data_IF_577684911658
#
_entry.id   IF_577684911658
#
_cell.length_a   1.000
_cell.length_b   1.000
_cell.length_c   1.000
_cell.angle_alpha   90.00
_cell.angle_beta   90.00
_cell.angle_gamma   90.00
#
_symmetry.space_group_name_H-M   'P 1'
#
loop_
_entity.id
_entity.type
_entity.pdbx_description
1 polymer ?
#
# COMPACT_ATOMS: atom_id res chain seq x y z
N UNK A 1 -4.22 35.72 4.18
CA UNK A 1 -3.52 35.48 3.61
C UNK A 1 -3.79 34.27 2.13
N UNK A 2 -3.18 34.54 1.34
CA UNK A 2 -3.30 33.70 0.57
C UNK A 2 -2.56 32.60 0.75
N UNK A 3 -3.26 31.22 1.58
CA UNK A 3 -3.13 30.08 1.36
C UNK A 3 -2.68 29.45 -0.27
N UNK A 4 -1.06 28.87 -0.04
CA UNK A 4 -0.70 28.50 -1.10
C UNK A 4 -1.27 26.72 -1.41
N UNK A 5 -1.97 26.53 -2.32
CA UNK A 5 -2.09 24.76 -2.68
C UNK A 5 -0.58 23.63 -2.46
N UNK A 6 -1.17 22.86 -1.94
CA UNK A 6 -0.19 21.80 -1.46
C UNK A 6 0.25 21.45 -3.15
N UNK A 7 0.80 21.97 -4.05
CA UNK A 7 1.26 21.01 -5.07
C UNK A 7 1.88 19.37 -5.15
N UNK A 8 3.26 19.59 -4.28
CA UNK A 8 3.30 18.62 -4.35
C UNK A 8 3.40 17.31 -3.10
N UNK A 9 2.76 16.46 -3.23
CA UNK A 9 1.52 15.52 -2.25
C UNK A 9 2.12 14.43 -1.88
N UNK A 10 2.78 13.62 -1.23
CA UNK A 10 3.18 12.77 -0.82
C UNK A 10 2.10 11.04 -0.66
N UNK A 11 2.78 10.19 -1.40
CA UNK A 11 1.71 9.23 -1.14
C UNK A 11 2.14 8.25 -0.31
N UNK A 12 3.44 8.16 0.20
CA UNK A 12 4.03 7.92 1.52
C UNK A 12 4.42 8.90 2.22
N UNK A 13 3.85 9.01 3.35
CA UNK A 13 3.84 10.56 4.10
C UNK A 13 5.09 10.87 5.16
N UNK A 14 5.79 12.05 4.87
CA UNK A 14 7.19 12.72 5.44
C UNK A 14 7.45 12.04 6.84
N UNK A 15 6.15 12.48 7.19
CA UNK A 15 6.53 11.64 8.81
C UNK A 15 6.99 10.25 8.99
N UNK A 16 6.33 9.71 7.73
CA UNK A 16 7.23 8.05 8.26
C UNK A 16 8.12 7.88 7.70
N UNK A 17 8.41 8.43 6.66
CA UNK A 17 9.59 8.42 6.18
C UNK A 17 11.05 8.71 7.14
N UNK A 18 10.95 10.12 7.86
CA UNK A 18 11.66 10.67 8.49
C UNK A 18 11.77 9.59 10.26
N UNK A 19 11.31 8.67 10.13
CA UNK A 19 11.70 7.73 10.92
C UNK A 19 13.13 6.66 10.46
N UNK A 20 13.55 6.82 8.95
CA UNK A 20 14.53 6.27 8.40
C UNK A 20 15.33 7.07 8.04
N UNK A 21 15.04 8.06 8.36
CA UNK A 21 15.92 9.58 7.92
C UNK A 21 17.43 9.45 8.90
N UNK A 22 18.57 9.66 8.15
CA UNK A 22 19.52 9.90 9.32
C UNK A 22 19.77 11.36 9.34
N UNK A 23 19.61 11.52 11.02
CA UNK A 23 19.74 13.17 12.07
C UNK A 23 20.70 13.96 10.98
N UNK A 24 21.50 13.30 10.52
CA UNK A 24 22.71 14.51 9.99
C UNK A 24 22.29 15.16 8.36
N UNK A 25 22.26 16.10 8.44
CA UNK A 25 22.58 16.60 7.08
C UNK A 25 20.67 17.33 6.58
N UNK A 26 19.94 17.31 7.44
CA UNK A 26 18.10 17.55 7.12
C UNK A 26 17.41 16.39 6.25
N UNK A 27 17.32 15.54 7.40
CA UNK A 27 16.38 14.38 7.10
C UNK A 27 16.71 13.38 5.64
N UNK A 28 17.92 12.99 5.72
CA UNK A 28 18.21 12.44 4.37
C UNK A 28 18.23 11.03 4.69
N UNK A 29 17.43 10.45 3.66
CA UNK A 29 17.23 9.08 3.73
C UNK A 29 17.57 8.17 1.83
N UNK A 30 18.56 7.02 2.07
CA UNK A 30 19.14 6.27 1.00
C UNK A 30 17.73 5.92 0.23
N UNK A 31 17.85 5.70 -1.00
CA UNK A 31 17.03 5.43 -1.75
C UNK A 31 17.08 4.41 -2.95
N UNK A 32 16.92 3.03 -2.91
CA UNK A 32 17.24 2.27 -4.04
C UNK A 32 16.18 2.44 -5.08
N UNK A 33 16.44 1.85 -6.37
CA UNK A 33 15.45 1.97 -7.52
C UNK A 33 15.09 0.20 -7.60
N UNK A 34 14.04 0.26 -7.75
CA UNK A 34 13.84 -0.95 -8.10
C UNK A 34 14.54 -2.10 -9.31
N UNK A 35 14.82 -1.23 -10.33
CA UNK A 35 15.24 -1.67 -11.71
C UNK A 35 16.97 -1.93 -11.45
N UNK A 36 17.49 -1.39 -9.96
CA UNK A 36 18.62 -0.69 -9.94
C UNK A 36 19.37 -1.06 -8.24
N UNK A 37 19.39 -2.21 -7.53
CA UNK A 37 19.95 -2.30 -6.09
C UNK A 37 21.08 -2.39 -6.06
N UNK A 38 22.32 -1.86 -7.20
CA UNK A 38 23.59 -2.09 -6.74
C UNK A 38 23.97 -0.83 -5.83
N UNK A 39 22.94 0.41 -6.25
CA UNK A 39 23.92 1.40 -5.43
C UNK A 39 22.47 2.35 -4.47
N UNK A 40 22.94 2.28 -3.33
CA UNK A 40 21.64 3.34 -2.54
C UNK A 40 22.05 4.76 -3.32
N UNK A 41 21.04 6.06 -3.32
CA UNK A 41 20.52 6.95 -3.42
C UNK A 41 20.81 7.99 -2.15
N UNK A 42 21.41 9.20 -1.90
CA UNK A 42 20.93 10.10 -0.66
C UNK A 42 19.93 10.62 -1.11
N UNK A 43 18.75 11.39 -0.92
CA UNK A 43 17.89 11.76 -0.95
C UNK A 43 17.19 12.73 -0.03
N UNK A 44 16.54 14.12 -0.30
CA UNK A 44 15.47 14.80 0.69
C UNK A 44 14.50 13.92 1.22
N UNK A 45 13.73 13.58 2.29
CA UNK A 45 12.21 13.00 2.32
C UNK A 45 11.34 13.78 1.97
N UNK A 46 11.32 14.82 1.35
CA UNK A 46 10.90 15.68 0.20
C UNK A 46 10.32 15.86 -0.56
N UNK A 47 11.95 15.20 -1.48
CA UNK A 47 11.59 14.82 -2.87
C UNK A 47 11.23 13.10 -2.85
N UNK A 48 10.78 12.46 -2.20
CA UNK A 48 10.49 10.98 -2.47
C UNK A 48 9.17 11.20 -2.41
N UNK A 49 8.96 9.77 -2.95
CA UNK A 49 7.11 9.49 -2.53
C UNK A 49 6.34 10.59 -2.81
N UNK A 50 6.33 11.10 -4.07
CA UNK A 50 5.63 12.57 -4.09
C UNK A 50 4.80 12.10 -5.54
N UNK A 51 3.90 13.45 -5.93
CA UNK A 51 3.16 13.54 -7.22
C UNK A 51 2.83 14.55 -7.28
N UNK A 52 2.55 15.07 -8.42
CA UNK A 52 2.10 16.65 -8.43
C UNK A 52 0.41 16.62 -7.98
N UNK A 53 0.05 17.39 -7.18
CA UNK A 53 -1.48 16.92 -7.29
C UNK A 53 -2.10 15.45 -7.66
N UNK A 54 -1.65 15.32 -6.53
CA UNK A 54 -2.04 13.70 -6.52
C UNK A 54 -3.29 12.73 -6.05
N UNK A 55 -3.58 14.45 -4.88
CA UNK A 55 -4.83 14.14 -4.23
C UNK A 55 -5.97 15.61 -4.56
N UNK A 56 -5.61 16.22 -5.62
CA UNK A 56 -6.18 17.77 -5.49
C UNK A 56 -7.75 17.05 -6.51
N UNK A 57 -8.55 17.43 -5.54
CA UNK A 57 -9.90 16.83 -6.37
C UNK A 57 -10.56 18.37 -7.13
N UNK A 58 -11.45 18.24 -7.82
CA UNK A 58 -12.49 19.99 -8.61
C UNK A 58 -12.92 19.99 -7.34
N UNK A 59 -12.77 21.69 -7.33
CA UNK A 59 -13.60 22.50 -6.60
C UNK A 59 -13.81 23.72 -6.73
N UNK A 60 -14.73 24.56 -6.01
CA UNK A 60 -14.73 26.24 -6.26
C UNK A 60 -13.80 26.80 -5.18
N UNK A 61 -13.54 26.40 -3.87
CA UNK A 61 -12.84 26.71 -3.31
C UNK A 61 -11.37 26.44 -3.02
N UNK A 62 -10.87 26.66 -2.51
CA UNK A 62 -9.06 25.70 -2.35
C UNK A 62 -9.55 24.68 -1.23
N UNK A 63 -10.37 25.20 -0.40
CA UNK A 63 -10.57 23.95 1.02
C UNK A 63 -10.88 22.34 -0.04
N UNK A 64 -12.29 22.80 -0.62
CA UNK A 64 -12.90 21.86 -1.57
C UNK A 64 -11.54 20.95 -2.43
N UNK A 65 -10.62 21.58 -2.90
CA UNK A 65 -9.78 21.33 -3.41
C UNK A 65 -8.73 20.23 -3.42
N UNK A 66 -8.97 20.75 -1.87
CA UNK A 66 -7.52 20.07 -0.87
C UNK A 66 -7.88 18.91 0.39
N UNK A 67 -9.25 18.89 0.10
CA UNK A 67 -9.62 18.14 1.12
C UNK A 67 -9.29 17.07 1.28
N UNK A 68 -9.04 16.24 0.69
CA UNK A 68 -8.36 14.96 0.77
C UNK A 68 -7.26 15.25 1.12
N UNK A 69 -6.04 15.92 0.71
CA UNK A 69 -5.20 15.96 1.34
C UNK A 69 -4.63 16.73 2.70
N UNK A 70 -5.86 17.73 2.89
CA UNK A 70 -5.81 18.28 4.08
C UNK A 70 -6.41 17.27 5.35
N UNK A 71 -7.01 15.99 5.08
CA UNK A 71 -7.93 14.99 5.53
C UNK A 71 -6.84 14.05 5.92
N UNK A 72 -5.94 13.53 4.74
CA UNK A 72 -4.93 12.86 5.23
C UNK A 72 -3.88 13.14 6.61
N UNK A 73 -3.59 14.36 6.72
CA UNK A 73 -2.82 15.82 6.81
C UNK A 73 -3.31 15.57 8.69
N UNK A 74 -4.83 16.00 8.94
CA UNK A 74 -5.30 16.18 10.08
C UNK A 74 -5.70 14.70 10.86
N UNK A 75 -5.80 13.51 9.78
CA UNK A 75 -6.45 12.51 10.61
C UNK A 75 -5.36 11.81 10.80
N UNK A 76 -4.15 11.65 10.08
CA UNK A 76 -3.15 10.31 10.35
C UNK A 76 -1.63 11.11 10.24
N UNK A 77 -1.48 11.81 9.65
CA UNK A 77 0.19 12.47 9.74
C UNK A 77 0.33 13.35 10.75
N UNK A 78 -0.80 14.16 11.34
CA UNK A 78 -0.08 15.38 12.50
C UNK A 78 -0.15 13.98 13.80
N UNK A 79 -0.64 12.94 13.54
CA UNK A 79 -0.64 11.98 14.74
C UNK A 79 0.51 10.95 14.95
N UNK A 80 1.16 11.11 13.10
CA UNK A 80 2.16 9.77 13.16
C UNK A 80 3.52 10.00 14.68
N UNK A 81 3.90 11.18 15.25
CA UNK A 81 4.82 10.78 16.02
C UNK A 81 3.83 10.16 17.17
N UNK A 82 2.91 10.10 18.07
CA UNK A 82 1.80 9.43 18.81
C UNK A 82 2.21 7.94 18.22
N UNK A 83 1.38 7.62 17.14
CA UNK A 83 1.51 6.38 16.46
C UNK A 83 3.02 5.67 16.49
N UNK A 84 4.06 6.39 16.20
CA UNK A 84 5.23 5.94 16.37
C UNK A 84 6.11 5.58 17.84
N UNK A 85 5.95 6.61 19.00
CA UNK A 85 6.08 6.48 20.34
C UNK A 85 5.49 5.12 20.81
N UNK A 86 3.97 4.82 20.42
CA UNK A 86 3.45 3.81 20.93
C UNK A 86 4.04 2.19 20.37
N UNK A 87 4.61 2.08 19.16
CA UNK A 87 4.67 0.74 18.75
C UNK A 87 6.27 1.12 18.80
N UNK A 88 6.91 2.21 19.34
CA UNK A 88 8.55 1.37 20.21
C UNK A 88 8.70 1.60 21.48
N UNK A 89 7.83 1.94 22.15
CA UNK A 89 7.72 1.96 23.62
C UNK A 89 7.49 0.41 24.33
N UNK A 90 8.89 -0.45 24.18
CA UNK A 90 8.71 -1.92 25.17
C UNK A 90 8.26 -2.03 26.07
N UNK A 91 7.94 -0.79 26.93
CA UNK A 91 7.21 -0.88 28.26
C UNK A 91 5.40 -0.70 28.61
N UNK A 92 5.16 -0.81 26.94
CA UNK A 92 3.96 -0.24 26.77
C UNK A 92 2.94 -1.85 26.53
N UNK A 93 2.41 -2.10 28.12
CA UNK A 93 1.88 -3.37 27.97
C UNK A 93 0.30 -3.39 27.36
N UNK A 94 -0.29 -2.24 27.41
CA UNK A 94 -1.56 -2.00 27.01
C UNK A 94 -1.90 -0.69 25.69
N UNK A 95 -2.44 -0.90 24.59
CA UNK A 95 -2.83 -0.09 24.08
C UNK A 95 -4.74 0.31 24.38
N UNK A 96 -4.65 1.97 24.47
CA UNK A 96 -6.09 2.47 24.56
C UNK A 96 -7.00 2.46 23.59
N UNK A 97 -7.66 2.71 23.61
CA UNK A 97 -8.88 2.30 22.20
C UNK A 97 -8.54 3.58 20.81
N UNK A 98 -7.97 4.48 21.44
CA UNK A 98 -8.11 5.26 20.67
C UNK A 98 -6.84 5.52 19.81
N UNK A 99 -5.13 5.19 20.80
CA UNK A 99 -4.20 4.96 20.09
C UNK A 99 -4.09 3.76 19.07
N UNK A 100 -4.93 2.76 19.50
CA UNK A 100 -5.19 1.19 18.63
C UNK A 100 -5.54 1.79 17.28
N UNK A 101 -7.03 2.71 17.92
CA UNK A 101 -7.34 3.30 16.26
C UNK A 101 -6.72 4.11 15.31
N UNK A 102 -6.14 4.32 16.30
CA UNK A 102 -4.75 5.41 15.90
C UNK A 102 -3.85 4.65 14.45
N UNK A 103 -3.23 3.70 15.25
CA UNK A 103 -1.97 2.76 14.79
C UNK A 103 -2.78 1.73 13.41
N UNK A 104 -4.15 1.90 13.62
CA UNK A 104 -4.69 0.61 12.62
C UNK A 104 -5.45 1.97 11.42
N UNK A 105 -5.75 2.95 11.76
CA UNK A 105 -5.75 4.39 10.57
C UNK A 105 -4.32 4.53 10.09
N UNK A 106 -3.27 4.95 10.30
CA UNK A 106 -2.10 4.57 10.06
C UNK A 106 -2.12 3.87 9.21
N UNK A 107 -2.25 2.24 9.47
CA UNK A 107 -1.64 1.05 8.51
C UNK A 107 -2.69 1.40 7.06
N UNK A 108 -3.70 1.71 7.23
CA UNK A 108 -4.72 1.24 6.53
C UNK A 108 -4.41 2.42 5.65
N UNK A 109 -4.31 3.91 5.74
CA UNK A 109 -3.74 4.86 4.95
C UNK A 109 -2.57 4.54 3.92
N UNK A 110 -1.94 4.25 4.66
CA UNK A 110 -0.83 3.85 4.13
C UNK A 110 -0.94 3.16 3.26
N UNK A 111 -1.94 1.87 3.37
CA UNK A 111 -2.20 0.82 2.16
C UNK A 111 -2.70 1.51 1.30
N UNK A 112 -3.96 2.43 1.41
CA UNK A 112 -4.54 2.89 0.63
C UNK A 112 -3.87 4.06 -0.26
N UNK A 113 -3.29 5.27 0.43
CA UNK A 113 -2.62 6.41 -0.68
C UNK A 113 -1.49 5.81 -1.53
N UNK A 114 -1.62 4.88 -1.88
CA UNK A 114 -0.28 4.35 -2.80
C UNK A 114 -0.60 4.30 -4.35
N UNK A 115 0.94 4.87 -5.16
CA UNK A 115 0.41 4.53 -6.06
C UNK A 115 -0.05 3.00 -7.15
N UNK A 116 0.43 2.53 -6.25
CA UNK A 116 0.48 0.67 -6.46
C UNK A 116 -1.23 0.84 -7.03
N UNK A 117 -2.13 0.94 -5.68
CA UNK A 117 -3.73 0.90 -5.85
C UNK A 117 -4.28 1.25 -7.19
N UNK A 118 -4.05 2.82 -7.53
CA UNK A 118 -4.01 3.73 -8.60
C UNK A 118 -3.68 2.68 -10.15
N UNK A 119 -2.32 2.21 -10.28
CA UNK A 119 -2.29 0.87 -11.53
C UNK A 119 -3.32 -0.13 -11.51
N UNK A 120 -3.21 -0.89 -10.38
CA UNK A 120 -3.84 -1.97 -9.74
C UNK A 120 -5.40 -1.84 -10.34
N UNK A 121 -6.16 -0.32 -10.20
CA UNK A 121 -7.73 -0.17 -10.27
C UNK A 121 -7.37 0.31 -11.86
N UNK A 122 -6.17 0.96 -12.52
CA UNK A 122 -6.46 1.27 -14.06
C UNK A 122 -6.83 -0.48 -14.96
N UNK A 123 -5.71 -1.13 -14.53
CA UNK A 123 -5.65 -2.35 -14.72
C UNK A 123 -6.61 -2.86 -15.20
N UNK A 124 -7.49 -2.86 -13.95
CA UNK A 124 -9.13 -3.73 -13.75
C UNK A 124 -9.60 -3.18 -14.49
N UNK A 125 -9.93 -1.61 -14.65
CA UNK A 125 -10.35 -1.04 -15.45
C UNK A 125 -10.46 -1.17 -17.22
N UNK A 126 -8.96 -1.59 -17.68
CA UNK A 126 -8.59 -1.80 -18.87
C UNK A 126 -9.50 -3.13 -19.40
N UNK A 127 -9.33 -4.32 -18.46
CA UNK A 127 -9.28 -5.17 -18.50
C UNK A 127 -11.08 -5.52 -18.57
N UNK A 128 -11.73 -4.65 -17.84
CA UNK A 128 -13.51 -4.78 -17.84
C UNK A 128 -13.67 -4.31 -19.22
N UNK A 129 -13.01 -2.75 -19.77
CA UNK A 129 -13.54 -2.37 -20.87
C UNK A 129 -12.89 -3.19 -22.16
N UNK A 130 -11.64 -3.78 -22.39
CA UNK A 130 -11.63 -5.09 -23.46
C UNK A 130 -12.49 -6.04 -23.18
N UNK A 131 -13.11 -6.39 -21.80
CA UNK A 131 -13.98 -7.52 -22.10
C UNK A 131 -15.75 -6.99 -22.63
N UNK A 132 -15.72 -5.76 -22.40
CA UNK A 132 -17.11 -5.14 -23.25
C UNK A 132 -16.64 -4.95 -24.57
N UNK A 133 -15.57 -4.37 -24.82
CA UNK A 133 -15.19 -4.48 -26.63
C UNK A 133 -15.13 -5.98 -27.22
N UNK A 134 -15.18 -6.98 -26.51
CA UNK A 134 -15.18 -8.32 -26.83
C UNK A 134 -16.60 -8.49 -27.23
N UNK A 135 -17.53 -8.45 -25.96
CA UNK A 135 -18.97 -8.60 -25.82
C UNK A 135 -19.54 -7.70 -26.83
N UNK A 136 -19.17 -6.45 -27.29
CA UNK A 136 -19.65 -5.48 -28.52
C UNK A 136 -19.49 -5.94 -29.93
N UNK A 137 -18.84 -6.98 -30.23
CA UNK A 137 -18.53 -7.57 -31.61
C UNK A 137 -19.88 -8.50 -31.68
N UNK A 138 -20.25 -8.98 -30.95
CA UNK A 138 -21.03 -10.09 -31.03
C UNK A 138 -22.23 -9.78 -30.71
N UNK A 139 -22.56 -8.20 -30.43
CA UNK A 139 -23.90 -7.83 -29.37
C UNK A 139 -24.41 -6.88 -30.14
N UNK A 140 -25.45 -5.77 -29.91
CA UNK A 140 -25.55 -4.70 -30.75
C UNK A 140 -25.44 -3.70 -28.97
N UNK A 141 -24.21 -4.04 -28.55
CA UNK A 141 -23.84 -3.04 -27.23
C UNK A 141 -22.80 -1.88 -28.19
N UNK A 142 -22.94 -0.59 -27.88
CA UNK A 142 -22.69 0.37 -28.36
C UNK A 142 -21.46 1.33 -27.39
N UNK A 143 -21.93 0.89 -25.95
CA UNK A 143 -21.62 1.66 -24.76
C UNK A 143 -21.04 0.56 -23.94
N UNK A 144 -20.38 0.66 -22.85
CA UNK A 144 -20.11 0.97 -21.47
C UNK A 144 -20.09 1.54 -20.72
N UNK A 145 -20.89 1.23 -19.26
CA UNK A 145 -20.99 2.36 -18.26
C UNK A 145 -20.50 1.55 -17.23
N UNK A 146 -18.87 2.29 -16.62
CA UNK A 146 -18.40 2.10 -15.73
C UNK A 146 -18.42 3.02 -14.48
N UNK A 147 -19.44 2.66 -12.87
CA UNK A 147 -20.21 3.53 -12.33
C UNK A 147 -21.44 4.21 -12.85
N UNK A 148 -20.80 6.06 -12.66
CA UNK A 148 -21.76 6.68 -13.58
C UNK A 148 -21.46 7.50 -14.50
N UNK A 149 -20.36 6.49 -15.86
CA UNK A 149 -19.85 7.11 -17.00
C UNK A 149 -20.17 6.10 -17.83
N UNK A 150 -20.81 6.86 -18.63
CA UNK A 150 -20.51 5.51 -20.25
C UNK A 150 -19.95 6.51 -21.08
N UNK A 151 -19.11 5.78 -21.70
CA UNK A 151 -18.54 5.92 -22.96
C UNK A 151 -18.51 4.99 -23.74
N UNK A 152 -18.67 5.17 -24.78
CA UNK A 152 -19.00 4.47 -26.36
C UNK A 152 -17.54 3.59 -26.87
N UNK A 153 -17.79 2.27 -26.89
CA UNK A 153 -17.51 1.28 -27.90
C UNK A 153 -17.32 1.77 -29.76
N UNK A 154 -16.72 3.10 -29.67
CA UNK A 154 -16.28 3.26 -31.32
C UNK A 154 -14.90 2.82 -32.12
N UNK A 155 -14.55 2.01 -31.48
CA UNK A 155 -13.25 1.09 -32.08
C UNK A 155 -12.11 1.59 -31.62
N UNK A 156 -12.02 2.71 -30.40
CA UNK A 156 -10.51 3.05 -29.85
C UNK A 156 -10.00 1.85 -28.92
N UNK A 157 -9.12 1.59 -28.42
CA UNK A 157 -8.73 0.30 -27.86
C UNK A 157 -8.79 0.37 -26.10
N UNK A 158 -9.13 -0.83 -25.85
CA UNK A 158 -9.10 -0.72 -23.88
C UNK A 158 -7.98 0.57 -23.32
N UNK A 159 -6.98 0.54 -23.71
CA UNK A 159 -6.43 1.41 -22.87
C UNK A 159 -6.32 2.84 -23.34
N UNK A 160 -6.96 3.58 -24.75
CA UNK A 160 -7.14 4.12 -24.49
C UNK A 160 -8.01 4.97 -23.96
N UNK A 161 -9.56 4.42 -23.66
CA UNK A 161 -10.76 4.28 -23.35
C UNK A 161 -10.81 4.28 -21.55
N UNK A 162 -9.62 3.71 -21.06
CA UNK A 162 -9.58 3.42 -19.87
C UNK A 162 -8.82 4.59 -18.95
N UNK A 163 -7.61 5.54 -20.13
CA UNK A 163 -6.59 6.45 -19.46
C UNK A 163 -7.96 7.40 -19.97
N UNK A 164 -8.72 7.62 -21.08
CA UNK A 164 -10.00 8.81 -20.78
C UNK A 164 -10.62 8.72 -19.72
N UNK A 165 -11.04 7.58 -18.80
CA UNK A 165 -12.16 7.01 -18.08
C UNK A 165 -11.18 7.43 -16.50
N UNK A 166 -9.55 7.20 -16.45
CA UNK A 166 -8.67 7.68 -15.27
C UNK A 166 -8.85 8.64 -15.38
N UNK A 167 -8.71 9.96 -16.35
CA UNK A 167 -8.73 11.27 -16.51
C UNK A 167 -9.93 11.80 -16.03
N UNK A 168 -11.36 11.59 -16.65
CA UNK A 168 -12.29 12.20 -15.73
C UNK A 168 -12.66 11.89 -15.15
N UNK A 169 -12.33 10.52 -13.72
CA UNK A 169 -12.79 9.80 -12.62
C UNK A 169 -11.50 9.96 -11.81
N UNK A 170 -10.92 10.98 -11.94
CA UNK A 170 -9.58 11.37 -11.06
C UNK A 170 -9.89 11.41 -9.60
N UNK A 171 -11.49 12.44 -9.98
CA UNK A 171 -11.74 12.71 -8.55
C UNK A 171 -12.11 11.54 -7.62
N UNK A 172 -12.85 10.89 -8.40
CA UNK A 172 -13.55 9.63 -8.00
C UNK A 172 -12.66 8.75 -7.44
N UNK A 173 -11.37 8.77 -8.07
CA UNK A 173 -10.46 7.53 -7.61
C UNK A 173 -10.01 8.20 -6.13
N UNK A 174 -9.66 9.33 -6.49
CA UNK A 174 -8.79 9.39 -4.94
C UNK A 174 -9.97 9.50 -4.18
N UNK A 175 -11.12 9.96 -4.05
CA UNK A 175 -12.63 10.12 -3.00
C UNK A 175 -12.58 8.51 -2.67
N UNK A 176 -12.35 7.37 -3.62
CA UNK A 176 -12.89 6.00 -3.80
C UNK A 176 -11.49 5.20 -2.26
N UNK A 177 -10.08 5.91 -3.01
CA UNK A 177 -8.90 5.49 -1.64
C UNK A 177 -9.08 6.04 -0.49
N UNK A 178 -9.20 6.87 -0.22
CA UNK A 178 -9.78 7.80 1.31
C UNK A 178 -10.86 6.87 1.76
N UNK A 179 -12.04 7.08 0.75
CA UNK A 179 -13.23 5.90 1.71
C UNK A 179 -12.97 4.20 1.70
N UNK A 180 -12.08 3.93 1.27
CA UNK A 180 -11.02 2.82 1.31
C UNK A 180 -10.61 2.46 2.66
N UNK A 181 -9.65 3.40 2.94
CA UNK A 181 -9.01 3.63 3.88
C UNK A 181 -9.57 3.54 5.07
N UNK A 182 -10.76 4.63 5.11
CA UNK A 182 -11.23 5.03 6.23
C UNK A 182 -12.38 3.37 6.66
N UNK A 183 -13.17 2.99 5.66
CA UNK A 183 -13.95 1.97 5.77
C UNK A 183 -12.74 0.51 6.48
N UNK A 184 -11.90 0.10 5.39
CA UNK A 184 -10.79 -0.98 6.65
C UNK A 184 -10.53 0.00 7.99
N UNK A 185 -10.69 1.26 7.97
CA UNK A 185 -10.14 1.06 9.44
C UNK A 185 -11.24 1.05 10.76
N UNK A 186 -12.55 1.19 10.14
CA UNK A 186 -13.33 0.59 10.96
C UNK A 186 -13.68 -0.28 11.49
N UNK A 187 -13.82 -1.60 10.19
CA UNK A 187 -13.92 -2.61 10.33
C UNK A 187 -12.73 -3.19 10.98
N UNK A 188 -12.11 -2.88 11.32
CA UNK A 188 -10.76 -3.55 11.67
C UNK A 188 -10.37 -2.70 13.17
N UNK A 189 -10.91 -1.54 13.57
CA UNK A 189 -10.65 -1.14 14.31
C UNK A 189 -10.01 -2.13 16.21
N UNK A 190 -11.48 -3.40 15.90
CA UNK A 190 -10.78 -3.95 17.11
C UNK A 190 -10.09 -5.10 17.35
N UNK A 191 -9.13 -5.00 15.49
CA UNK A 191 -7.86 -6.05 15.64
C UNK A 191 -7.04 -6.21 16.21
N UNK A 192 -6.47 -7.20 16.85
CA UNK A 192 -5.07 -7.33 17.51
C UNK A 192 -4.03 -6.43 16.68
N UNK A 193 -2.97 -5.69 17.71
CA UNK A 193 -2.33 -5.37 16.78
C UNK A 193 -0.91 -5.78 17.51
N UNK A 194 0.08 -6.38 16.62
CA UNK A 194 1.19 -7.15 16.75
C UNK A 194 2.02 -6.08 16.81
N UNK A 195 2.75 -6.14 17.69
CA UNK A 195 4.38 -5.35 16.67
C UNK A 195 5.83 -6.44 17.10
N UNK A 196 6.69 -6.53 15.94
CA UNK A 196 7.90 -6.57 15.91
C UNK A 196 8.80 -6.31 15.56
N UNK A 197 9.53 -6.38 16.60
CA UNK A 197 11.14 -5.90 17.31
C UNK A 197 12.12 -6.86 15.98
N UNK A 198 12.70 -6.35 15.13
CA UNK A 198 14.12 -6.75 14.91
C UNK A 198 15.21 -6.45 15.38
N UNK A 199 15.72 -7.60 16.02
CA UNK A 199 16.80 -7.50 17.31
C UNK A 199 18.35 -7.85 15.93
N UNK A 200 18.65 -6.84 15.29
CA UNK A 200 19.59 -6.87 14.29
C UNK A 200 19.89 -5.44 13.87
N UNK A 201 21.51 -5.66 13.90
CA UNK A 201 22.28 -4.37 13.46
C UNK A 201 21.83 -4.39 11.84
N UNK A 202 21.50 -4.48 10.92
CA UNK A 202 20.94 -4.66 9.58
C UNK A 202 20.35 -3.60 9.50
N UNK A 203 20.51 -2.95 8.33
CA UNK A 203 19.90 -1.69 7.65
C UNK A 203 18.31 -1.98 6.77
N UNK A 204 17.58 -1.70 7.50
CA UNK A 204 15.68 -1.80 7.22
C UNK A 204 15.53 -1.22 6.26
N UNK A 205 15.04 -1.64 5.00
CA UNK A 205 14.68 -1.32 3.66
C UNK A 205 13.28 -1.02 3.86
N UNK A 206 12.62 -0.20 3.33
CA UNK A 206 11.27 0.53 3.72
C UNK A 206 10.78 0.96 2.09
N UNK A 207 8.92 0.10 1.21
CA UNK A 207 8.80 0.81 0.24
C UNK A 207 8.40 1.83 -0.27
N UNK A 208 8.00 2.11 -1.68
CA UNK A 208 7.24 3.07 -1.80
C UNK A 208 5.51 2.66 -1.47
N UNK A 209 5.66 1.39 -1.19
CA UNK A 209 4.25 1.17 -0.76
C UNK A 209 4.72 -0.13 0.73
N UNK A 210 4.05 0.76 1.82
CA UNK A 210 5.03 -0.08 3.19
C UNK A 210 4.10 -0.62 3.84
N UNK A 211 3.03 -1.20 3.19
CA UNK A 211 1.63 -1.96 4.17
C UNK A 211 1.51 -2.79 2.83
N UNK A 212 2.16 -4.20 3.00
CA UNK A 212 1.26 -5.21 2.62
C UNK A 212 0.23 -6.43 2.94
N UNK A 213 -0.63 -7.04 2.33
CA UNK A 213 -1.29 -8.01 3.25
C UNK A 213 -0.59 -9.30 3.03
N UNK A 214 -0.54 -10.23 3.97
CA UNK A 214 0.12 -11.10 4.33
C UNK A 214 -0.99 -12.38 4.30
N UNK A 215 -1.19 -13.77 4.06
CA UNK A 215 -1.33 -14.46 4.42
C UNK A 215 -0.57 -15.58 5.79
N UNK A 216 -0.85 -15.45 6.71
CA UNK A 216 0.30 -16.10 7.72
C UNK A 216 0.40 -17.50 7.44
N UNK A 217 -0.30 -18.58 6.56
CA UNK A 217 -0.10 -19.51 6.64
C UNK A 217 1.20 -20.21 5.21
N UNK A 218 1.13 -19.23 4.78
CA UNK A 218 1.95 -18.85 4.07
C UNK A 218 3.67 -18.45 4.24
N UNK A 219 3.93 -17.85 5.31
CA UNK A 219 5.20 -17.53 5.57
C UNK A 219 5.49 -18.87 6.56
N UNK A 220 6.91 -18.90 5.81
CA UNK A 220 7.60 -19.89 6.53
C UNK A 220 8.44 -18.33 6.74
N UNK A 221 8.33 -17.96 8.31
CA UNK A 221 9.19 -17.12 8.92
C UNK A 221 10.54 -17.62 8.94
N UNK A 222 11.39 -17.86 8.20
CA UNK A 222 12.69 -18.87 8.54
C UNK A 222 13.13 -17.88 10.13
N UNK A 223 12.10 -18.65 11.27
CA UNK A 223 12.49 -18.73 12.46
C UNK A 223 13.84 -19.62 13.10
N UNK A 224 14.97 -19.09 12.18
CA UNK A 224 16.13 -20.16 12.60
C UNK A 224 15.64 -20.92 14.02
N UNK A 225 15.25 -21.94 13.96
CA UNK A 225 15.36 -22.49 15.23
C UNK A 225 16.92 -23.35 14.72
N UNK A 226 17.83 -22.40 15.41
CA UNK A 226 19.78 -22.74 16.09
C UNK A 226 19.29 -24.29 16.59
N UNK A 227 19.08 -25.13 15.81
CA UNK A 227 19.32 -26.70 16.31
C UNK A 227 20.44 -26.98 16.53
N UNK A 228 21.03 -26.94 17.76
CA UNK A 228 22.74 -27.28 18.12
C UNK A 228 22.83 -28.25 17.55
N UNK A 229 23.96 -28.23 16.76
CA UNK A 229 24.27 -29.61 15.90
C UNK A 229 25.12 -30.21 17.03
N UNK A 230 24.33 -31.65 17.10
CA UNK A 230 25.17 -32.25 17.82
C UNK A 230 24.60 -33.69 16.51
N UNK A 231 25.45 -33.95 15.54
CA UNK A 231 25.21 -35.57 14.72
C UNK A 231 25.90 -36.07 15.96
N UNK A 232 25.59 -37.88 15.58
CA UNK A 232 24.63 -38.70 14.83
C UNK A 232 24.73 -39.69 15.91
N UNK A 233 22.73 -40.30 15.84
CA UNK A 233 22.88 -41.74 15.89
C UNK A 233 21.89 -42.36 14.94
N UNK A 234 22.54 -43.24 14.73
CA UNK A 234 22.06 -44.11 13.27
C UNK A 234 20.96 -44.98 13.93
N UNK A 235 19.84 -45.71 13.17
CA UNK A 235 19.56 -46.61 13.56
C UNK A 235 17.92 -46.66 12.39
N UNK A 236 18.65 -47.25 11.82
CA UNK A 236 17.57 -48.61 11.00
C UNK A 236 15.89 -48.20 10.33
N UNK A 237 15.91 -48.39 8.94
CA UNK A 237 15.08 -49.05 8.21
C UNK A 237 14.26 -50.15 8.67
N UNK A 238 12.77 -50.13 8.36
CA UNK A 238 12.47 -51.58 7.91
C UNK A 238 11.32 -51.07 6.98
N UNK A 239 11.45 -51.10 5.59
CA UNK A 239 10.34 -51.86 4.41
C UNK A 239 10.15 -53.00 3.50
N UNK A 240 9.28 -53.81 4.34
CA UNK A 240 8.36 -54.85 4.05
C UNK A 240 8.58 -55.42 2.40
N UNK A 241 8.64 -57.12 2.53
CA UNK A 241 8.72 -57.84 1.05
C UNK A 241 7.34 -57.01 0.00
N UNK A 242 7.71 -56.92 -0.95
CA UNK A 242 6.93 -57.47 -2.00
C UNK A 242 6.74 -58.98 -2.70
N UNK A 243 5.40 -59.21 -2.88
CA UNK A 243 4.75 -60.59 -3.79
C UNK A 243 3.57 -60.43 -4.37
N UNK A 244 4.05 -60.28 -5.29
CA UNK A 244 3.70 -60.70 -7.10
C UNK A 244 1.74 -61.38 -6.49
N UNK A 245 0.93 -60.49 -7.96
CA UNK A 245 -0.27 -61.33 -8.44
C UNK A 245 -0.16 -61.88 -9.84
N UNK A 246 -0.91 -63.57 -9.98
CA UNK A 246 -0.37 -63.94 -10.83
C UNK A 246 -1.71 -63.52 -12.43
N UNK A 247 -1.43 -63.92 -13.35
CA UNK A 247 -1.87 -64.32 -14.82
C UNK A 247 -0.59 -64.88 -14.84
#
# INVERSE_FOLDING_TARGET
>A
MASQETKHQHYVPQGYMKGFATPEGGSRIHFLRKEDLSAAKPSTVGNLCAETNGYTISGSTEAERQFVENTYGRVWEDNYKRVYDAVTDDSLTHLDDDTRRLIIGTVTSLLFRTRKLKIILGRMYEEMIQDAINVSRTSNITHVTIERYSMPLDGRSAKELAREYERTQHDGQVLTQLRMAITLANVRKNDRVDVIKLDSEDNFVTSDHPVSFYNPSAFRCATGTIHSHKHPVATEQPQVPHRRLPT
#
